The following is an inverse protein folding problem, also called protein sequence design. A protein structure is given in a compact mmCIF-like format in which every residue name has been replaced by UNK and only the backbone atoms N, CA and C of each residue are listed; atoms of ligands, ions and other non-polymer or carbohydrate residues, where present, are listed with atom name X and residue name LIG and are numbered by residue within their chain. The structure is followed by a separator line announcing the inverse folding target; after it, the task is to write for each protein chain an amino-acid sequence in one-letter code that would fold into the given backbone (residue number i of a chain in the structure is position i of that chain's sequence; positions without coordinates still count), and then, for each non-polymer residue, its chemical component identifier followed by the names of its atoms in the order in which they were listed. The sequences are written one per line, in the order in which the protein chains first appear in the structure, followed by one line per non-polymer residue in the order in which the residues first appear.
data_IF_227885580864
#
_entry.id   IF_227885580864
#
_cell.length_a   1.000
_cell.length_b   1.000
_cell.length_c   1.000
_cell.angle_alpha   90.00
_cell.angle_beta   90.00
_cell.angle_gamma   90.00
#
_symmetry.space_group_name_H-M   'P 1'
#
loop_
_entity.id
_entity.type
_entity.pdbx_description
1 polymer ?
#
# COMPACT_ATOMS: atom_id res chain seq x y z
N UNK A 1 36.90 27.71 -37.84
CA UNK A 1 35.73 27.45 -36.32
C UNK A 1 34.90 26.62 -36.52
N UNK A 2 34.13 25.76 -35.95
CA UNK A 2 33.05 24.96 -35.61
C UNK A 2 32.30 25.61 -34.41
N UNK A 3 31.24 26.24 -34.96
CA UNK A 3 30.14 26.45 -34.49
C UNK A 3 29.59 25.40 -33.54
N UNK A 4 29.30 24.84 -32.32
CA UNK A 4 28.67 24.15 -31.36
C UNK A 4 27.09 24.62 -31.86
N UNK A 5 26.61 23.08 -32.52
CA UNK A 5 24.88 23.14 -32.72
C UNK A 5 24.26 23.45 -31.41
N UNK A 6 23.38 24.88 -31.19
CA UNK A 6 22.85 25.28 -30.18
C UNK A 6 21.32 23.88 -30.53
N UNK A 7 21.72 22.85 -30.04
CA UNK A 7 20.28 21.85 -29.44
C UNK A 7 19.85 22.89 -28.79
N UNK A 8 18.22 23.52 -29.02
CA UNK A 8 17.68 23.45 -27.71
C UNK A 8 17.13 22.06 -27.16
N UNK A 9 17.78 22.12 -25.27
CA UNK A 9 17.54 21.19 -24.43
C UNK A 9 16.20 21.06 -24.93
N UNK A 10 15.97 19.70 -25.63
CA UNK A 10 14.49 19.05 -25.75
C UNK A 10 13.81 18.58 -23.97
N UNK A 11 14.50 19.08 -23.02
CA UNK A 11 13.92 18.94 -21.99
C UNK A 11 12.92 19.86 -21.90
N UNK A 12 11.94 19.85 -22.44
CA UNK A 12 10.79 19.92 -22.28
C UNK A 12 10.22 19.62 -21.49
N UNK A 13 10.55 19.32 -19.77
CA UNK A 13 9.07 18.53 -18.75
C UNK A 13 8.15 18.48 -19.49
N UNK A 14 7.77 17.25 -19.68
CA UNK A 14 6.48 16.93 -19.82
C UNK A 14 5.94 17.44 -18.85
N UNK A 15 5.06 18.15 -19.64
CA UNK A 15 4.02 19.43 -19.08
C UNK A 15 2.39 19.10 -18.83
N UNK A 16 2.58 17.61 -19.28
CA UNK A 16 1.26 16.78 -19.16
C UNK A 16 1.94 15.45 -19.06
N UNK A 17 2.84 14.77 -17.95
CA UNK A 17 2.71 13.48 -17.51
C UNK A 17 1.74 14.02 -16.29
N UNK A 18 0.16 13.37 -16.50
CA UNK A 18 -0.46 13.31 -15.44
C UNK A 18 0.42 12.42 -14.24
N UNK A 19 1.00 12.80 -13.07
CA UNK A 19 1.37 12.57 -11.89
C UNK A 19 -0.23 11.63 -11.78
N UNK A 20 0.59 10.04 -11.40
CA UNK A 20 -0.11 9.49 -11.05
C UNK A 20 -0.96 9.61 -9.78
N UNK A 21 -2.34 9.48 -9.57
CA UNK A 21 -3.12 9.86 -9.05
C UNK A 21 -3.03 10.01 -7.04
N UNK A 22 -2.04 9.38 -7.19
CA UNK A 22 -1.73 8.76 -5.46
C UNK A 22 -0.01 9.67 -5.24
N UNK A 23 0.26 9.35 -4.35
CA UNK A 23 1.34 10.17 -3.51
C UNK A 23 2.15 8.72 -3.34
N UNK A 24 3.45 9.14 -3.80
CA UNK A 24 4.51 8.19 -3.68
C UNK A 24 3.87 7.17 -2.12
N UNK A 25 3.75 8.16 -0.53
CA UNK A 25 3.77 7.77 0.26
C UNK A 25 2.25 6.69 0.41
N UNK A 26 1.20 7.15 -0.41
CA UNK A 26 0.49 5.98 -0.95
C UNK A 26 0.57 4.82 -1.55
N UNK A 27 1.27 5.09 -2.51
CA UNK A 27 1.97 3.33 -3.20
C UNK A 27 2.36 2.57 -2.14
N UNK A 28 3.51 3.23 -1.05
CA UNK A 28 4.00 2.50 -0.07
C UNK A 28 3.26 1.65 1.11
N UNK A 29 2.38 2.34 1.02
CA UNK A 29 1.42 2.18 2.78
C UNK A 29 0.09 0.98 1.38
N UNK A 30 0.26 1.44 0.30
CA UNK A 30 -0.62 0.01 0.07
C UNK A 30 0.03 -1.29 -0.19
N UNK A 31 1.48 -1.06 -0.74
CA UNK A 31 2.46 -1.95 -0.59
C UNK A 31 2.75 -2.98 0.47
N UNK A 32 3.15 -1.84 1.32
CA UNK A 32 3.09 -2.56 2.62
C UNK A 32 1.97 -2.60 3.59
N UNK A 33 0.07 -2.70 3.10
CA UNK A 33 -0.83 -3.20 3.68
C UNK A 33 -0.88 -4.60 2.77
N UNK A 34 -0.32 -4.88 1.75
CA UNK A 34 -0.54 -5.73 1.09
C UNK A 34 0.63 -7.08 1.72
N UNK A 35 1.60 -7.04 2.13
CA UNK A 35 2.48 -7.54 2.47
C UNK A 35 2.61 -8.28 4.36
N UNK A 36 2.31 -7.10 5.02
CA UNK A 36 1.12 -7.37 6.18
C UNK A 36 0.11 -8.45 5.93
N UNK A 37 -0.78 -8.13 4.80
CA UNK A 37 -1.75 -9.22 4.55
C UNK A 37 -1.14 -10.81 4.67
N UNK A 38 -0.73 -10.76 3.38
CA UNK A 38 0.80 -11.89 3.51
C UNK A 38 0.99 -12.77 4.53
N UNK A 39 1.78 -11.43 5.54
CA UNK A 39 2.12 -12.08 6.52
C UNK A 39 1.07 -12.91 7.28
N UNK A 40 -0.43 -11.87 7.66
CA UNK A 40 -1.24 -12.10 8.33
C UNK A 40 -2.08 -13.65 8.17
N UNK A 41 -1.94 -14.12 6.15
CA UNK A 41 -2.38 -15.38 6.46
C UNK A 41 -1.53 -16.35 6.57
N UNK A 42 0.18 -16.65 6.82
CA UNK A 42 1.05 -17.38 7.06
C UNK A 42 0.43 -17.20 8.82
N UNK A 43 0.97 -16.50 9.88
CA UNK A 43 0.51 -16.49 10.63
C UNK A 43 -0.77 -16.99 11.51
N UNK A 44 -1.98 -16.66 10.53
CA UNK A 44 -3.20 -17.74 11.10
C UNK A 44 -3.12 -18.88 10.62
N UNK A 45 -2.78 -19.68 9.53
CA UNK A 45 -1.94 -21.03 9.25
C UNK A 45 -0.98 -21.36 10.15
N UNK A 46 -0.30 -20.90 11.07
CA UNK A 46 0.43 -21.55 12.16
C UNK A 46 0.10 -21.50 13.82
N UNK A 47 -1.04 -20.78 13.48
CA UNK A 47 -2.38 -20.37 14.77
C UNK A 47 -1.28 -19.22 16.13
N UNK A 48 -0.88 -18.60 15.24
CA UNK A 48 -0.07 -17.28 15.74
C UNK A 48 -0.60 -16.13 16.21
N UNK A 49 -2.00 -16.08 17.13
CA UNK A 49 -3.28 -15.57 17.81
C UNK A 49 -2.67 -13.83 17.67
N UNK A 50 -1.97 -13.71 18.98
CA UNK A 50 -1.78 -12.85 19.56
C UNK A 50 -0.54 -11.78 18.14
N UNK A 51 0.03 -12.37 17.20
CA UNK A 51 0.91 -11.84 16.32
C UNK A 51 -0.52 -11.95 15.38
N UNK A 52 -1.31 -12.31 15.07
CA UNK A 52 -2.06 -12.13 14.34
C UNK A 52 -2.79 -10.60 14.19
N UNK A 53 -3.23 -10.82 15.77
CA UNK A 53 -4.36 -9.78 15.78
C UNK A 53 -3.35 -8.46 16.07
N UNK A 54 -1.96 -8.50 16.09
CA UNK A 54 -1.14 -7.23 16.44
C UNK A 54 -1.18 -7.00 14.88
N UNK A 55 -0.24 -7.60 13.33
CA UNK A 55 -0.55 -7.41 12.45
C UNK A 55 -2.00 -7.05 11.85
N UNK A 56 -2.91 -7.49 12.14
CA UNK A 56 -4.54 -7.13 11.69
C UNK A 56 -4.61 -5.77 12.05
N UNK A 57 -4.33 -4.88 13.28
CA UNK A 57 -4.81 -4.01 13.64
C UNK A 57 -3.51 -2.58 13.14
N UNK A 58 -2.23 -3.35 12.50
CA UNK A 58 -1.67 -2.47 11.20
C UNK A 58 -2.26 -2.33 9.87
N UNK A 59 -2.69 -3.58 9.85
CA UNK A 59 -3.72 -3.74 8.59
C UNK A 59 -4.96 -2.61 8.52
N UNK A 60 -5.30 -2.27 9.41
CA UNK A 60 -6.63 -1.99 9.84
C UNK A 60 -5.69 -0.31 10.02
N UNK A 61 -4.99 0.47 10.71
CA UNK A 61 -4.47 1.79 10.21
C UNK A 61 -4.29 1.88 9.09
N UNK A 62 -3.01 1.35 7.94
CA UNK A 62 -3.21 1.45 6.89
C UNK A 62 -4.18 1.62 6.14
N UNK A 63 -4.87 1.09 6.06
CA UNK A 63 -6.48 0.82 5.16
C UNK A 63 -7.49 1.50 5.56
N UNK A 64 -7.54 1.92 6.90
CA UNK A 64 -8.85 2.18 7.05
C UNK A 64 -9.99 1.10 8.28
N UNK A 65 -9.53 -0.18 7.78
CA UNK A 65 -10.43 -1.30 8.13
C UNK A 65 -9.54 -2.30 7.87
N UNK A 66 -9.90 -3.48 8.87
CA UNK A 66 -9.74 -4.27 9.70
C UNK A 66 -9.60 -5.33 8.50
N UNK A 67 -8.91 -6.76 7.78
CA UNK A 67 -8.63 -8.03 6.94
C UNK A 67 -9.64 -8.44 7.36
N UNK A 68 -10.82 -9.06 6.05
CA UNK A 68 -11.82 -9.85 6.47
C UNK A 68 -11.96 -11.19 6.88
N UNK A 69 -10.90 -11.84 6.42
CA UNK A 69 -9.96 -12.91 6.61
C UNK A 69 -10.06 -13.38 8.30
N UNK A 70 -9.26 -12.02 8.48
CA UNK A 70 -8.69 -12.18 9.98
C UNK A 70 -10.04 -12.03 10.94
N UNK A 71 -11.04 -11.08 10.41
CA UNK A 71 -12.26 -10.52 11.34
C UNK A 71 -13.45 -11.64 11.23
N UNK A 72 -12.94 -12.80 10.73
CA UNK A 72 -13.97 -13.87 10.54
C UNK A 72 -13.26 -15.00 11.69
N UNK A 73 -12.19 -14.99 12.00
CA UNK A 73 -11.58 -15.66 13.06
C UNK A 73 -11.16 -15.56 13.69
N UNK A 74 -11.14 -14.37 14.14
CA UNK A 74 -11.26 -13.55 16.10
C UNK A 74 -12.58 -13.17 15.86
N UNK A 75 -13.16 -13.16 17.04
CA UNK A 75 -14.73 -13.07 17.19
C UNK A 75 -14.80 -11.39 17.25
N UNK A 76 -14.32 -10.76 16.14
CA UNK A 76 -13.96 -9.45 16.43
C UNK A 76 -15.37 -8.42 15.42
N UNK A 77 -16.26 -7.82 16.07
CA UNK A 77 -16.92 -7.09 14.81
C UNK A 77 -16.69 -6.89 13.65
N UNK A 78 -17.26 -7.43 12.98
CA UNK A 78 -16.91 -7.09 10.81
C UNK A 78 -17.34 -5.64 10.92
N UNK A 79 -16.42 -4.90 10.56
CA UNK A 79 -17.18 -3.46 10.08
C UNK A 79 -18.25 -3.17 9.19
N UNK A 80 -19.19 -2.33 9.64
CA UNK A 80 -20.72 -2.62 8.80
C UNK A 80 -20.23 -1.73 7.80
N UNK A 81 -20.33 -2.63 6.26
CA UNK A 81 -20.37 -1.72 5.09
C UNK A 81 -21.40 -0.61 5.34
N UNK A 82 -21.36 0.48 4.93
CA UNK A 82 -22.26 1.46 4.59
C UNK A 82 -22.51 1.57 3.89
#
# INVERSE_FOLDING_TARGET
MYEPIRTKSVHTSADHADFPHRSREDELDIQLAGHLGALLAVTDELGLTAEGDRIAAQVARLRGAPPARHAGRTDAPAPALR
#
